data_IF_456330602378
#
_entry.id   IF_456330602378
#
_cell.length_a   1.000
_cell.length_b   1.000
_cell.length_c   1.000
_cell.angle_alpha   90.00
_cell.angle_beta   90.00
_cell.angle_gamma   90.00
#
_symmetry.space_group_name_H-M   'P 1'
#
loop_
_entity.id
_entity.type
_entity.pdbx_description
1 polymer ?
#
# COMPACT_ATOMS: atom_id res chain seq x y z
N UNK A 1 -18.64 -12.02 19.83
CA UNK A 1 -19.29 -10.47 20.71
C UNK A 1 -18.27 -9.13 19.54
N UNK A 2 -19.06 -8.29 19.45
CA UNK A 2 -18.07 -7.13 19.12
C UNK A 2 -17.58 -5.89 19.76
N UNK A 3 -16.37 -5.98 19.98
CA UNK A 3 -15.60 -5.02 20.29
C UNK A 3 -15.21 -3.67 20.14
N UNK A 4 -14.87 -2.82 20.60
CA UNK A 4 -13.86 -1.72 20.81
C UNK A 4 -12.38 -2.15 20.76
N UNK A 5 -12.26 -2.16 19.39
CA UNK A 5 -10.71 -2.38 19.38
C UNK A 5 -9.47 -0.95 19.93
N UNK A 6 -8.44 -0.81 20.06
CA UNK A 6 -8.04 0.53 20.45
C UNK A 6 -6.55 -0.39 20.05
N UNK A 7 -5.65 0.25 19.26
CA UNK A 7 -4.13 0.24 18.74
C UNK A 7 -3.52 1.77 19.26
N UNK A 8 -2.95 1.40 19.78
CA UNK A 8 -1.50 2.75 20.62
C UNK A 8 -0.71 3.16 19.57
N UNK A 9 0.06 4.20 19.48
CA UNK A 9 1.04 3.86 18.61
C UNK A 9 2.49 3.37 19.51
N UNK A 10 2.68 3.07 20.59
CA UNK A 10 3.49 2.47 20.95
C UNK A 10 3.73 1.29 20.70
N UNK A 11 2.43 0.47 20.38
CA UNK A 11 2.42 -0.83 20.07
C UNK A 11 2.60 -1.44 18.39
N UNK A 12 3.34 -0.02 18.05
CA UNK A 12 3.88 -0.10 16.77
C UNK A 12 4.90 -1.13 16.05
N UNK A 13 4.61 -2.10 15.00
CA UNK A 13 5.48 -2.95 14.45
C UNK A 13 5.55 -3.46 13.18
N UNK A 14 6.43 -2.29 12.85
CA UNK A 14 6.44 -2.30 11.32
C UNK A 14 7.19 -3.65 10.83
N UNK A 15 6.90 -4.48 9.74
CA UNK A 15 7.88 -5.62 9.69
C UNK A 15 8.21 -5.30 8.02
N UNK A 16 9.60 -5.43 7.61
CA UNK A 16 9.62 -4.86 6.06
C UNK A 16 9.05 -5.92 5.23
N UNK A 17 8.72 -5.06 3.75
CA UNK A 17 7.75 -5.95 2.69
C UNK A 17 8.79 -6.82 2.27
N UNK A 18 9.70 -7.31 2.41
CA UNK A 18 10.37 -8.22 2.29
C UNK A 18 10.39 -9.36 3.16
N UNK A 19 10.01 -8.92 4.67
CA UNK A 19 9.60 -10.15 5.16
C UNK A 19 7.80 -10.39 5.36
N UNK A 20 7.14 -9.92 4.61
CA UNK A 20 5.72 -10.11 4.33
C UNK A 20 5.71 -10.93 3.53
N UNK A 21 6.62 -10.96 2.14
CA UNK A 21 6.46 -11.58 1.12
C UNK A 21 7.05 -12.98 0.96
N UNK A 22 6.75 -13.99 2.16
CA UNK A 22 7.16 -15.32 2.13
C UNK A 22 6.48 -15.57 1.47
N UNK A 23 6.54 -17.21 1.38
CA UNK A 23 6.01 -18.43 1.09
C UNK A 23 5.61 -18.44 -0.48
N UNK A 24 4.80 -19.42 -0.95
CA UNK A 24 4.19 -19.60 -2.62
C UNK A 24 2.97 -18.97 -2.31
N UNK A 25 2.33 -18.56 -1.26
CA UNK A 25 1.32 -17.65 -1.30
C UNK A 25 1.32 -16.38 -1.62
N UNK A 26 2.57 -15.39 -1.65
CA UNK A 26 2.89 -14.20 -2.06
C UNK A 26 3.83 -14.31 -3.40
N UNK A 27 4.84 -15.91 -3.83
CA UNK A 27 5.53 -15.66 -4.92
C UNK A 27 5.51 -14.77 -6.25
N UNK A 28 4.22 -14.70 -6.37
CA UNK A 28 3.64 -13.95 -7.45
C UNK A 28 4.28 -12.23 -6.96
N UNK A 29 3.70 -11.44 -6.46
CA UNK A 29 4.03 -10.66 -5.95
C UNK A 29 5.40 -10.08 -5.30
N UNK A 30 6.06 -11.15 -4.62
CA UNK A 30 7.47 -11.27 -4.88
C UNK A 30 8.30 -11.11 -5.88
N UNK A 31 7.71 -12.10 -7.20
CA UNK A 31 8.58 -11.62 -8.05
C UNK A 31 8.22 -10.26 -8.91
N UNK A 32 7.11 -9.82 -8.75
CA UNK A 32 6.56 -8.61 -9.17
C UNK A 32 7.61 -7.32 -8.48
N UNK A 33 7.85 -6.88 -7.19
CA UNK A 33 7.97 -6.17 -6.51
C UNK A 33 10.19 -5.82 -7.24
N UNK A 34 10.41 -5.16 -7.36
CA UNK A 34 11.83 -4.81 -6.92
C UNK A 34 12.40 -5.17 -5.57
N UNK A 35 13.56 -5.50 -5.94
CA UNK A 35 14.18 -5.69 -4.44
C UNK A 35 14.79 -4.63 -3.60
N UNK A 36 15.00 -3.62 -4.05
CA UNK A 36 14.55 -2.33 -3.48
C UNK A 36 13.55 -1.83 -2.74
N UNK A 37 12.29 -1.87 -3.69
CA UNK A 37 11.07 -1.84 -3.19
C UNK A 37 10.72 -2.69 -1.45
N UNK A 38 11.18 -4.11 -1.93
CA UNK A 38 10.89 -4.78 -0.88
C UNK A 38 11.94 -4.61 0.38
N UNK A 39 13.07 -3.88 0.12
CA UNK A 39 14.22 -3.84 1.30
C UNK A 39 13.47 -2.47 1.88
N UNK A 40 12.96 -1.53 1.29
CA UNK A 40 12.77 0.20 1.20
C UNK A 40 11.66 0.53 2.27
N UNK A 41 10.81 -0.72 2.09
CA UNK A 41 9.18 -0.34 2.49
C UNK A 41 9.29 -1.02 3.57
N UNK A 42 8.03 -0.81 4.70
CA UNK A 42 7.80 -1.17 6.00
C UNK A 42 6.41 -1.62 6.14
N UNK A 43 5.38 -2.21 6.85
CA UNK A 43 4.10 -2.31 6.68
C UNK A 43 3.98 -2.53 8.52
N UNK A 44 2.99 -1.80 9.09
CA UNK A 44 2.49 -2.67 10.23
C UNK A 44 0.48 -2.43 10.28
N UNK A 45 0.00 -3.33 10.37
CA UNK A 45 -1.17 -3.38 9.97
C UNK A 45 -1.98 -3.35 11.50
N UNK A 46 -2.32 -2.36 11.52
CA UNK A 46 -3.27 -1.88 12.86
C UNK A 46 -4.56 -2.57 13.24
N UNK A 47 -5.40 -2.84 12.03
CA UNK A 47 -6.40 -3.59 11.91
C UNK A 47 -6.51 -4.55 11.00
N UNK A 48 -6.31 -5.31 11.00
CA UNK A 48 -5.44 -6.00 9.77
C UNK A 48 -7.06 -6.12 8.57
N UNK A 49 -8.39 -5.80 9.34
CA UNK A 49 -9.22 -6.61 8.52
C UNK A 49 -9.64 -7.81 7.88
N UNK A 50 -10.63 -7.96 7.49
CA UNK A 50 -11.02 -9.30 7.05
C UNK A 50 -11.84 -9.19 5.52
N UNK A 51 -12.62 -10.51 4.99
CA UNK A 51 -13.26 -9.93 3.86
C UNK A 51 -14.22 -9.07 4.03
N UNK A 52 -15.35 -9.10 5.38
CA UNK A 52 -16.08 -8.17 5.22
C UNK A 52 -15.87 -6.74 6.55
N UNK A 53 -14.51 -6.66 6.98
CA UNK A 53 -14.03 -5.75 8.14
C UNK A 53 -13.17 -5.28 7.44
N UNK A 54 -13.47 -3.60 8.10
CA UNK A 54 -12.49 -2.18 7.91
C UNK A 54 -10.55 -2.81 8.03
N UNK A 55 -9.82 -2.26 7.10
CA UNK A 55 -8.50 -2.57 7.28
C UNK A 55 -8.09 -0.96 7.16
N UNK A 56 -7.10 -0.85 8.44
CA UNK A 56 -6.26 -0.04 8.55
C UNK A 56 -4.57 -0.51 8.68
N UNK A 57 -3.47 0.00 8.02
CA UNK A 57 -2.09 -0.41 8.19
C UNK A 57 -1.68 1.05 7.92
N UNK A 58 -0.45 0.95 8.22
CA UNK A 58 0.79 1.73 7.91
C UNK A 58 2.13 1.32 7.39
N UNK A 59 2.31 2.35 6.76
CA UNK A 59 3.36 2.00 5.62
C UNK A 59 4.70 3.15 5.97
N UNK A 60 5.60 2.22 6.62
CA UNK A 60 7.15 3.35 6.29
C UNK A 60 7.60 3.27 4.83
N UNK A 61 8.09 4.22 4.83
CA UNK A 61 9.27 4.75 3.22
C UNK A 61 10.67 5.14 3.72
N UNK A 62 11.51 4.10 3.46
CA UNK A 62 12.73 5.07 3.37
C UNK A 62 12.77 6.36 2.48
N UNK A 63 14.07 6.88 2.61
CA UNK A 63 14.50 7.85 1.82
C UNK A 63 14.57 7.73 0.34
N UNK A 64 14.18 8.39 -0.44
CA UNK A 64 13.69 8.11 -2.17
C UNK A 64 12.82 6.83 -2.38
N UNK A 65 12.68 6.41 -1.71
CA UNK A 65 12.47 4.82 -2.63
C UNK A 65 10.83 5.39 -3.12
N UNK A 66 10.69 3.99 -4.17
CA UNK A 66 10.01 4.00 -5.17
C UNK A 66 9.14 2.84 -5.59
N UNK A 67 7.36 2.97 -5.30
CA UNK A 67 6.34 2.10 -5.51
C UNK A 67 6.18 2.12 -6.98
N UNK A 68 6.38 1.33 -7.75
CA UNK A 68 5.97 0.95 -9.09
C UNK A 68 4.71 1.35 -9.45
N UNK A 69 3.78 1.69 -10.32
CA UNK A 69 2.85 1.29 -10.50
C UNK A 69 1.71 0.34 -10.43
N UNK A 70 1.16 0.35 -9.89
CA UNK A 70 0.37 -0.35 -9.70
C UNK A 70 -0.63 -0.43 -9.53
N UNK A 71 -2.49 -1.09 -9.42
CA UNK A 71 -3.73 -1.13 -8.66
C UNK A 71 -4.06 -2.05 -7.54
N UNK A 72 -5.03 -2.06 -7.07
CA UNK A 72 -5.59 -2.88 -6.25
C UNK A 72 -7.09 -3.04 -6.36
N UNK A 73 -7.68 -4.29 -6.19
CA UNK A 73 -9.35 -4.16 -6.61
C UNK A 73 -10.18 -3.14 -5.91
N UNK A 74 -9.55 -2.86 -4.48
CA UNK A 74 -10.65 -2.13 -3.72
C UNK A 74 -10.01 -0.92 -3.65
N UNK A 75 -11.58 0.51 -3.66
CA UNK A 75 -10.79 1.31 -3.46
C UNK A 75 -10.07 1.89 -1.78
N UNK A 76 -9.13 2.88 -1.88
CA UNK A 76 -8.46 2.71 -0.87
C UNK A 76 -8.23 4.44 -0.45
N UNK A 77 -7.79 4.68 0.76
CA UNK A 77 -7.51 6.35 1.14
C UNK A 77 -6.71 5.99 1.95
N UNK A 78 -5.33 7.42 1.03
CA UNK A 78 -4.25 7.15 2.15
C UNK A 78 -3.99 8.32 2.44
N UNK A 79 -3.32 8.52 4.15
CA UNK A 79 -3.42 9.87 4.61
C UNK A 79 -1.73 9.75 5.01
N UNK A 80 -1.37 11.04 4.55
CA UNK A 80 0.55 10.73 4.71
C UNK A 80 0.58 11.28 6.36
N UNK A 81 1.31 11.21 6.77
CA UNK A 81 1.46 11.77 8.40
C UNK A 81 2.52 11.99 8.58
N UNK A 82 3.37 11.44 8.06
CA UNK A 82 5.43 12.52 8.17
C UNK A 82 5.96 11.92 6.46
N UNK A 83 6.80 13.12 6.68
CA UNK A 83 7.76 13.06 5.18
C UNK A 83 7.01 13.37 4.22
N UNK A 84 7.10 13.34 3.16
CA UNK A 84 6.28 13.48 1.61
C UNK A 84 6.58 12.05 0.83
N UNK A 85 5.53 12.58 0.09
CA UNK A 85 5.44 11.69 -0.84
C UNK A 85 4.77 12.35 -2.32
N UNK A 86 5.26 11.97 -3.43
CA UNK A 86 5.37 12.45 -4.47
C UNK A 86 4.44 11.27 -5.78
N UNK A 87 3.06 11.58 -5.64
CA UNK A 87 2.88 10.98 -6.76
C UNK A 87 2.92 11.95 -8.82
N UNK A 88 3.99 11.89 -9.36
CA UNK A 88 4.73 12.09 -10.49
C UNK A 88 4.91 13.74 -9.74
N UNK A 89 4.44 14.72 -10.26
CA UNK A 89 4.50 15.90 -10.16
C UNK A 89 4.08 16.38 -8.87
N UNK A 90 2.96 15.95 -7.81
CA UNK A 90 2.28 16.07 -6.93
C UNK A 90 2.78 15.90 -5.51
N UNK A 91 3.35 16.88 -4.84
CA UNK A 91 3.83 16.55 -3.88
C UNK A 91 2.52 16.59 -2.55
N UNK A 92 3.22 15.44 -1.70
CA UNK A 92 1.94 15.34 -0.90
C UNK A 92 2.71 15.52 0.75
N UNK A 93 2.65 16.49 1.68
CA UNK A 93 3.13 16.68 2.56
C UNK A 93 1.76 16.14 4.27
N UNK A 94 2.81 16.01 5.08
CA UNK A 94 1.41 15.21 6.21
C UNK A 94 0.09 15.98 6.46
N UNK A 95 -0.63 15.58 6.49
CA UNK A 95 -2.21 15.80 6.45
C UNK A 95 -2.78 15.71 5.08
N UNK A 96 -2.16 15.21 3.86
CA UNK A 96 -2.98 15.48 2.76
C UNK A 96 -3.26 14.10 2.60
N UNK A 97 -4.64 13.85 2.21
CA UNK A 97 -4.94 12.48 2.05
C UNK A 97 -5.54 12.44 0.32
N UNK A 98 -5.57 11.37 0.27
CA UNK A 98 -5.40 10.66 -1.47
C UNK A 98 -6.73 9.84 -1.82
N UNK A 99 -7.77 9.97 -2.38
CA UNK A 99 -8.53 8.60 -2.86
C UNK A 99 -8.23 8.07 -3.76
N UNK A 100 -7.92 6.91 -3.71
CA UNK A 100 -7.42 5.79 -4.82
C UNK A 100 -8.74 4.66 -5.43
N UNK A 101 -9.48 5.25 -6.67
CA UNK A 101 -10.59 4.54 -6.49
C UNK A 101 -10.03 2.99 -7.32
N UNK A 102 -10.83 1.31 -7.09
CA UNK A 102 -10.44 0.41 -7.29
C UNK A 102 -10.09 0.03 -9.01
N UNK A 103 -8.54 -0.48 -9.29
CA UNK A 103 -8.94 -0.94 -10.63
C UNK A 103 -7.79 0.33 -10.99
N UNK A 104 -7.19 1.57 -10.38
CA UNK A 104 -6.45 2.69 -10.66
C UNK A 104 -4.91 2.69 -10.59
N UNK A 105 -4.16 2.34 -11.85
CA UNK A 105 -2.94 2.66 -11.88
C UNK A 105 -2.17 3.96 -10.68
N UNK A 106 -1.31 3.44 -9.93
CA UNK A 106 -0.88 4.58 -9.26
C UNK A 106 0.90 4.23 -8.85
N UNK A 107 2.00 5.11 -8.91
CA UNK A 107 3.21 4.63 -8.28
C UNK A 107 3.06 6.11 -7.56
N UNK A 108 4.64 5.97 -6.50
CA UNK A 108 4.94 7.15 -5.99
C UNK A 108 6.15 6.93 -5.88
N UNK A 109 6.76 7.87 -4.91
CA UNK A 109 7.55 7.94 -4.36
C UNK A 109 8.39 8.50 -3.20
N UNK A 110 8.99 8.52 -2.47
CA UNK A 110 9.33 8.97 -1.19
C UNK A 110 10.35 10.31 -1.41
N UNK A 111 10.11 11.22 -0.42
CA UNK A 111 11.38 12.48 -0.46
C UNK A 111 12.37 12.20 0.11
N UNK A 112 13.55 12.92 0.44
CA UNK A 112 14.74 12.55 0.42
C UNK A 112 15.01 12.38 1.88
N UNK A 113 13.90 12.05 2.67
CA UNK A 113 13.78 12.17 4.33
C UNK A 113 12.89 10.92 4.59
N UNK A 114 12.02 10.54 3.65
CA UNK A 114 11.32 8.93 3.49
C UNK A 114 9.70 9.89 3.55
N UNK A 115 8.75 8.97 4.06
CA UNK A 115 7.75 9.15 4.46
C UNK A 115 6.75 7.75 5.06
N UNK A 116 5.88 8.17 5.84
CA UNK A 116 5.18 6.95 6.84
C UNK A 116 3.59 7.98 6.46
N UNK A 117 2.73 6.85 5.72
CA UNK A 117 1.53 6.79 5.37
C UNK A 117 -0.03 5.90 6.23
N UNK A 118 -0.44 6.39 6.30
CA UNK A 118 -1.84 5.45 6.69
C UNK A 118 -2.49 5.31 5.72
N UNK A 119 -2.89 3.86 5.56
CA UNK A 119 -3.86 3.06 4.62
C UNK A 119 -4.99 2.60 4.94
N UNK A 120 -6.04 3.20 4.47
CA UNK A 120 -7.88 2.43 5.13
C UNK A 120 -8.32 1.89 3.60
N UNK A 121 -8.92 0.82 4.07
CA UNK A 121 -9.32 -0.05 2.86
C UNK A 121 -10.90 -0.94 3.17
N UNK A 122 -11.72 -0.65 2.89
CA UNK A 122 -13.04 -1.21 2.97
C UNK A 122 -13.24 -2.40 3.89
N UNK A 123 -12.44 -3.32 3.37
CA UNK A 123 -12.15 -4.75 4.08
C UNK A 123 -10.81 -5.12 3.16
N UNK A 124 -10.20 -6.21 4.03
CA UNK A 124 -8.87 -6.86 3.53
C UNK A 124 -8.81 -6.49 2.32
N UNK A 125 -7.81 -6.43 1.30
CA UNK A 125 -7.66 -6.69 -0.07
C UNK A 125 -5.85 -7.17 -0.27
N UNK A 126 -5.29 -8.07 -0.52
CA UNK A 126 -4.19 -8.68 -0.99
C UNK A 126 -3.99 -8.96 -2.71
N UNK A 127 -5.03 -8.22 -3.36
CA UNK A 127 -4.51 -8.07 -4.78
C UNK A 127 -3.62 -6.76 -4.95
N UNK A 128 -2.97 -6.95 -6.00
CA UNK A 128 -1.91 -6.41 -6.37
C UNK A 128 -1.90 -6.49 -7.86
N UNK A 129 -2.42 -5.75 -8.67
CA UNK A 129 -2.36 -5.36 -10.21
C UNK A 129 -1.22 -4.76 -11.00
N UNK A 130 -0.43 -5.57 -12.10
CA UNK A 130 0.91 -4.69 -12.65
C UNK A 130 0.14 -3.60 -13.51
N UNK A 131 0.79 -2.97 -14.37
CA UNK A 131 0.48 -2.45 -15.46
C UNK A 131 0.07 -3.35 -16.25
N UNK A 132 0.43 -4.17 -16.86
CA UNK A 132 0.01 -5.21 -18.04
C UNK A 132 -0.87 -6.01 -17.40
N UNK A 133 -0.91 -6.46 -16.67
CA UNK A 133 -2.12 -7.29 -16.18
C UNK A 133 -3.13 -6.73 -16.15
N UNK A 134 -3.63 -5.39 -15.79
CA UNK A 134 -4.58 -4.05 -15.87
C UNK A 134 -5.00 -3.84 -17.46
N UNK A 135 -4.15 -4.15 -17.79
CA UNK A 135 -3.85 -3.38 -19.63
C UNK A 135 -4.91 -4.48 -20.79
N UNK A 136 -4.49 -5.89 -20.03
CA UNK A 136 -4.95 -7.22 -20.58
C UNK A 136 -6.41 -7.54 -20.51
N UNK A 137 -6.67 -7.09 -18.60
CA UNK A 137 -7.92 -7.45 -18.61
C UNK A 137 -8.75 -6.06 -19.20
N UNK A 138 -8.37 -5.01 -19.58
CA UNK A 138 -9.54 -4.18 -20.07
C UNK A 138 -9.60 -4.46 -21.77
N UNK A 139 -8.16 -4.94 -22.16
CA UNK A 139 -8.47 -5.53 -23.69
C UNK A 139 -9.59 -6.89 -24.21
N UNK A 140 -9.52 -7.47 -23.14
CA UNK A 140 -10.49 -8.92 -22.67
C UNK A 140 -11.76 -8.15 -22.49
N UNK A 141 -12.04 -7.28 -21.59
CA UNK A 141 -13.33 -6.90 -21.58
C UNK A 141 -13.96 -5.99 -22.91
N UNK A 142 -13.21 -5.61 -23.62
CA UNK A 142 -13.30 -4.74 -24.53
C UNK A 142 -13.64 -5.92 -26.06
N UNK A 143 -13.47 -7.21 -25.95
CA UNK A 143 -13.87 -8.01 -26.75
C UNK A 143 -14.90 -8.97 -26.30
#
# INVERSE_FOLDING_TARGET
>A
MAKIIFIHPEEQNFIRTADLLVGERNAAIRATLSEAEQQSTAVWFRHPGSDSELQLFEVRLEPNSVAAPHAHASDEIMVVVDGEMWFGAQRCGPGTSVYIPGNTLYGFRAGPNGARFMNFRPHRDGTYITKDQLLISRDQADS
#
